data_IF_732222274911
#
_entry.id   IF_732222274911
#
_cell.length_a   1.000
_cell.length_b   1.000
_cell.length_c   1.000
_cell.angle_alpha   90.00
_cell.angle_beta   90.00
_cell.angle_gamma   90.00
#
_symmetry.space_group_name_H-M   'P 1'
#
loop_
_entity.id
_entity.type
_entity.pdbx_description
1 polymer ?
#
# COMPACT_ATOMS: atom_id res chain seq x y z
N UNK A 1 -12.19 -21.07 5.39
CA UNK A 1 -12.22 -19.65 5.59
C UNK A 1 -10.95 -18.57 4.71
N UNK A 2 -11.84 -17.88 3.50
CA UNK A 2 -11.11 -16.91 3.17
C UNK A 2 -10.57 -16.10 4.11
N UNK A 3 -9.22 -15.52 4.82
CA UNK A 3 -8.48 -14.49 5.14
C UNK A 3 -8.55 -13.24 4.48
N UNK A 4 -9.63 -12.18 4.81
CA UNK A 4 -9.63 -11.12 4.27
C UNK A 4 -8.36 -10.37 5.42
N UNK A 5 -7.11 -10.39 4.50
CA UNK A 5 -6.12 -10.10 4.93
C UNK A 5 -6.70 -8.27 5.32
N UNK A 6 -5.76 -7.94 6.15
CA UNK A 6 -5.82 -6.40 6.34
C UNK A 6 -5.19 -5.69 5.63
N UNK A 7 -6.20 -4.79 4.32
CA UNK A 7 -5.96 -4.47 3.42
C UNK A 7 -6.66 -3.03 2.87
N UNK A 8 -5.97 -1.84 3.48
CA UNK A 8 -6.83 -0.53 3.21
C UNK A 8 -6.74 -0.41 1.33
N UNK A 9 -7.85 -0.20 0.95
CA UNK A 9 -7.70 0.59 -0.66
C UNK A 9 -8.14 1.75 -0.41
N UNK A 10 -7.75 2.91 -1.32
CA UNK A 10 -8.16 4.25 -1.78
C UNK A 10 -7.94 3.92 -3.23
N UNK A 11 -8.84 5.13 -3.88
CA UNK A 11 -8.37 5.11 -5.56
C UNK A 11 -8.05 6.88 -5.57
N UNK A 12 -7.37 7.24 -7.03
CA UNK A 12 -7.27 8.45 -7.52
C UNK A 12 -8.00 8.23 -8.60
N UNK A 13 -8.71 8.65 -9.39
CA UNK A 13 -9.20 8.48 -10.85
C UNK A 13 -9.29 7.07 -10.78
N UNK A 14 -8.33 7.00 -12.04
CA UNK A 14 -7.97 5.40 -12.65
C UNK A 14 -6.91 5.16 -11.78
N UNK A 15 -6.22 5.31 -10.71
CA UNK A 15 -5.10 4.48 -10.16
C UNK A 15 -6.03 3.76 -8.72
N UNK A 16 -5.51 2.86 -8.53
CA UNK A 16 -6.00 2.06 -7.32
C UNK A 16 -4.48 1.79 -6.22
N UNK A 17 -4.74 2.01 -4.89
CA UNK A 17 -3.42 2.30 -3.92
C UNK A 17 -4.36 0.98 -3.23
N UNK A 18 -3.31 0.10 -2.73
CA UNK A 18 -3.55 -0.66 -2.00
C UNK A 18 -2.19 -1.03 -0.93
N UNK A 19 -2.60 -1.02 0.27
CA UNK A 19 -1.50 -1.59 1.66
C UNK A 19 -2.10 -2.62 2.43
N UNK A 20 -1.25 -3.72 1.18
CA UNK A 20 -1.08 -5.11 2.59
C UNK A 20 0.18 -5.10 3.81
N UNK A 21 -0.84 -5.99 4.70
CA UNK A 21 0.11 -6.55 5.95
C UNK A 21 0.51 -7.68 5.38
N UNK A 22 1.81 -7.45 5.45
CA UNK A 22 3.00 -9.00 5.34
C UNK A 22 3.47 -9.32 6.71
N UNK A 23 3.82 -10.45 6.68
CA UNK A 23 4.66 -11.07 7.59
C UNK A 23 6.17 -11.74 7.13
N UNK A 24 7.30 -10.93 7.00
CA UNK A 24 8.80 -11.37 5.80
C UNK A 24 9.93 -11.65 7.58
N UNK A 25 10.47 -12.71 7.52
CA UNK A 25 11.68 -12.86 8.31
C UNK A 25 11.25 -12.59 9.86
N UNK A 26 10.17 -12.96 10.40
CA UNK A 26 9.88 -13.13 11.66
C UNK A 26 8.93 -11.33 11.87
N UNK A 27 9.43 -10.83 11.28
CA UNK A 27 9.10 -8.88 11.10
C UNK A 27 7.85 -8.50 10.29
N UNK A 28 6.84 -7.82 11.49
CA UNK A 28 5.38 -7.09 10.41
C UNK A 28 6.39 -5.80 9.53
N UNK A 29 5.74 -5.86 8.62
CA UNK A 29 5.66 -4.97 7.00
C UNK A 29 4.62 -5.21 6.62
N UNK A 30 4.08 -3.66 6.03
CA UNK A 30 2.99 -3.21 5.09
C UNK A 30 3.63 -2.85 4.11
N UNK A 31 3.09 -3.80 2.64
CA UNK A 31 3.76 -3.04 1.55
C UNK A 31 2.39 -2.38 0.93
N UNK A 32 3.31 -1.46 -0.28
CA UNK A 32 2.14 -0.77 -0.93
C UNK A 32 2.38 -1.22 -2.43
N UNK A 33 1.02 -0.68 -2.99
CA UNK A 33 0.79 -1.01 -4.47
C UNK A 33 -0.05 0.06 -5.09
N UNK A 34 0.02 -0.09 -6.39
CA UNK A 34 -0.29 0.99 -6.88
C UNK A 34 -0.88 0.34 -8.36
N UNK A 35 -2.08 -0.15 -8.64
CA UNK A 35 -2.64 -0.58 -9.71
C UNK A 35 -2.15 -2.37 -9.70
N UNK A 36 -2.12 -2.84 -8.68
CA UNK A 36 -1.45 -3.92 -8.18
C UNK A 36 -0.03 -4.04 -8.34
N UNK A 37 0.31 -3.49 -8.86
CA UNK A 37 2.34 -3.05 -8.80
C UNK A 37 2.58 -3.05 -7.36
N UNK A 38 3.40 -3.75 -6.83
CA UNK A 38 4.14 -3.54 -5.63
C UNK A 38 5.05 -2.01 -5.66
N UNK A 39 5.30 -1.02 -5.04
CA UNK A 39 5.77 0.19 -4.73
C UNK A 39 6.62 0.59 -3.78
N UNK A 40 6.82 -0.42 -2.93
CA UNK A 40 7.23 -0.23 -1.36
C UNK A 40 6.83 -1.13 -0.55
N UNK A 41 7.61 -1.26 0.71
CA UNK A 41 7.82 -1.77 1.99
C UNK A 41 7.57 -0.74 3.11
N UNK A 42 7.37 -1.47 4.08
CA UNK A 42 7.13 -0.08 5.49
C UNK A 42 6.74 -0.13 6.70
N UNK A 43 7.53 -0.07 7.96
CA UNK A 43 7.77 -0.82 9.28
C UNK A 43 6.05 -0.39 9.52
N UNK A 44 5.09 0.20 9.51
CA UNK A 44 3.79 0.20 9.83
C UNK A 44 2.62 0.89 8.89
N UNK A 45 1.93 0.55 9.25
CA UNK A 45 0.79 0.78 8.19
C UNK A 45 0.27 2.57 7.85
N UNK A 46 0.70 2.75 8.60
CA UNK A 46 0.48 4.63 9.23
C UNK A 46 2.09 5.24 7.73
N UNK A 47 2.75 4.94 7.86
CA UNK A 47 3.69 4.72 7.05
C UNK A 47 3.52 4.77 5.26
N UNK A 48 3.35 3.84 5.47
CA UNK A 48 2.49 3.31 4.21
C UNK A 48 1.03 3.75 3.36
N UNK A 49 0.55 4.18 4.44
CA UNK A 49 -0.66 4.98 3.64
C UNK A 49 -0.13 5.95 3.46
N UNK A 50 0.99 6.96 4.61
CA UNK A 50 1.02 8.49 4.12
C UNK A 50 2.05 8.44 2.91
N UNK A 51 3.27 7.27 2.38
CA UNK A 51 4.06 7.53 1.46
C UNK A 51 3.01 7.01 -0.02
N UNK A 52 1.98 6.32 0.03
CA UNK A 52 0.82 6.41 -1.04
C UNK A 52 -0.27 7.46 -1.45
N UNK A 53 -0.37 8.20 -0.24
CA UNK A 53 -0.85 9.17 0.02
C UNK A 53 0.22 10.66 -0.45
N UNK A 54 1.02 10.52 -0.29
CA UNK A 54 1.92 11.89 -1.01
C UNK A 54 2.06 11.25 -2.64
N UNK A 55 2.13 10.01 -2.88
CA UNK A 55 2.25 9.89 -4.51
C UNK A 55 1.10 10.28 -4.88
N UNK A 56 -0.33 9.64 -4.35
CA UNK A 56 -1.93 10.37 -4.41
C UNK A 56 -1.25 11.88 -4.82
N UNK A 57 -1.19 12.65 -4.08
CA UNK A 57 -1.06 13.91 -4.33
C UNK A 57 0.08 14.69 -4.94
N UNK A 58 1.01 13.82 -5.07
CA UNK A 58 1.39 13.68 -6.69
C UNK A 58 1.01 13.55 -7.86
N UNK A 59 0.91 14.69 -8.87
CA UNK A 59 0.97 14.70 -10.16
C UNK A 59 1.82 14.48 -11.34
N UNK A 60 2.81 13.89 -10.93
CA UNK A 60 3.90 12.95 -11.48
C UNK A 60 3.18 12.03 -12.70
N UNK A 61 3.31 12.17 -13.53
CA UNK A 61 3.13 11.11 -14.55
C UNK A 61 4.10 9.79 -14.28
N UNK A 62 3.75 8.60 -14.66
CA UNK A 62 5.09 7.60 -14.73
C UNK A 62 4.44 6.63 -16.31
#
# INVERSE_FOLDING_TARGET
MHSRSHYIHFSRGRQVFGVRRVTSGGRLQFVGSLNGVECGAWPTKEAAVQALLRRAASNVPY
#
